data_IF_019119767961
#
_entry.id   IF_019119767961
#
_cell.length_a   1.000
_cell.length_b   1.000
_cell.length_c   1.000
_cell.angle_alpha   90.00
_cell.angle_beta   90.00
_cell.angle_gamma   90.00
#
_symmetry.space_group_name_H-M   'P 1'
#
loop_
_entity.id
_entity.type
_entity.pdbx_description
1 polymer ?
#
# COMPACT_ATOMS: atom_id res chain seq x y z
N UNK A 1 11.67 6.01 -8.03
CA UNK A 1 12.42 6.35 -6.95
C UNK A 1 11.30 7.19 -5.84
N UNK A 2 11.31 7.18 -5.22
CA UNK A 2 10.53 7.76 -3.52
C UNK A 2 11.49 8.48 -2.88
N UNK A 3 11.37 9.63 -2.51
CA UNK A 3 12.33 10.28 -1.76
C UNK A 3 11.37 10.72 -0.53
N UNK A 4 11.84 10.36 1.05
CA UNK A 4 10.72 10.78 2.04
C UNK A 4 11.57 11.11 3.02
N UNK A 5 11.88 12.51 3.65
CA UNK A 5 12.58 13.12 5.00
C UNK A 5 11.70 14.06 4.99
N UNK A 6 10.64 13.33 6.16
CA UNK A 6 9.81 13.99 7.27
C UNK A 6 9.27 14.15 8.21
N UNK A 7 9.20 15.05 9.06
CA UNK A 7 8.81 14.66 10.55
C UNK A 7 6.95 15.28 10.92
N UNK A 8 6.36 13.82 11.56
CA UNK A 8 5.07 14.28 12.09
C UNK A 8 4.82 14.15 13.69
N UNK A 9 4.43 14.90 14.04
CA UNK A 9 3.97 14.86 15.80
C UNK A 9 2.76 14.06 16.01
N UNK A 10 2.09 13.18 16.63
CA UNK A 10 1.12 12.54 17.00
C UNK A 10 0.91 12.35 18.56
N UNK A 11 0.44 13.57 18.67
CA UNK A 11 0.47 13.45 20.66
C UNK A 11 1.81 13.16 20.83
N UNK A 12 2.15 12.34 22.24
CA UNK A 12 3.44 11.75 22.54
C UNK A 12 4.14 11.23 21.88
N UNK A 13 3.72 11.23 20.29
CA UNK A 13 4.47 10.10 19.28
C UNK A 13 5.23 10.73 18.38
N UNK A 14 6.46 10.69 18.06
CA UNK A 14 7.11 11.71 16.91
C UNK A 14 7.71 10.59 16.04
N UNK A 15 7.29 10.33 15.02
CA UNK A 15 8.27 9.95 13.29
C UNK A 15 9.27 10.98 12.68
N UNK A 16 9.90 10.57 12.49
CA UNK A 16 10.89 10.82 11.91
C UNK A 16 11.57 9.88 10.76
N UNK A 17 10.84 10.08 9.77
CA UNK A 17 11.10 9.10 8.28
C UNK A 17 12.13 9.41 7.47
N UNK A 18 13.30 9.00 7.24
CA UNK A 18 14.18 9.54 6.05
C UNK A 18 14.25 8.40 5.57
N UNK A 19 14.25 8.15 4.07
CA UNK A 19 14.43 7.08 3.41
C UNK A 19 14.56 7.30 2.01
N UNK A 20 15.79 6.72 0.98
CA UNK A 20 14.76 6.80 -0.45
C UNK A 20 14.58 5.04 -1.02
N UNK A 21 14.07 4.93 -2.08
CA UNK A 21 13.85 3.53 -2.84
C UNK A 21 13.71 3.75 -3.78
N UNK A 22 14.53 2.96 -4.80
CA UNK A 22 14.23 2.86 -5.67
C UNK A 22 13.30 1.48 -7.02
N UNK A 23 13.52 1.14 -5.39
CA UNK A 23 12.46 -0.87 -6.32
C UNK A 23 11.52 -0.60 -6.24
N UNK A 24 10.99 -1.74 -7.24
CA UNK A 24 9.68 -1.79 -7.83
C UNK A 24 8.58 -1.98 -6.47
N UNK A 25 9.13 -2.84 -5.87
CA UNK A 25 8.76 -3.52 -4.80
C UNK A 25 9.27 -3.18 -3.67
N UNK A 26 8.89 -2.03 -2.52
CA UNK A 26 9.11 -1.86 -1.13
C UNK A 26 8.62 -2.13 0.04
N UNK A 27 8.93 -3.46 1.05
CA UNK A 27 8.41 -3.41 2.15
C UNK A 27 8.87 -2.34 3.17
N UNK A 28 8.04 -1.96 3.86
CA UNK A 28 7.84 -1.20 5.49
C UNK A 28 7.68 -2.42 6.26
N UNK A 29 8.55 -2.60 7.53
CA UNK A 29 8.84 -3.44 8.41
C UNK A 29 9.04 -3.26 9.44
N UNK A 30 8.39 -3.60 10.60
CA UNK A 30 8.41 -3.14 12.20
C UNK A 30 7.27 -3.93 12.99
N UNK A 31 7.71 -3.76 14.07
CA UNK A 31 6.64 -4.02 15.28
C UNK A 31 5.12 -3.03 15.19
N UNK A 32 4.21 -3.56 15.79
CA UNK A 32 2.83 -2.37 15.19
C UNK A 32 3.19 -1.15 16.24
N UNK A 33 2.10 0.00 15.93
CA UNK A 33 2.77 1.01 16.27
C UNK A 33 3.97 1.67 15.81
N UNK A 34 4.79 1.20 15.26
CA UNK A 34 6.19 1.60 14.97
C UNK A 34 5.82 2.73 14.00
N UNK A 35 4.84 3.20 13.15
CA UNK A 35 4.55 4.37 11.99
C UNK A 35 4.74 4.13 11.11
N UNK A 36 4.45 2.59 10.79
CA UNK A 36 4.07 2.11 9.28
C UNK A 36 3.46 2.64 8.18
N UNK A 37 2.13 2.79 8.89
CA UNK A 37 0.86 3.31 8.67
C UNK A 37 0.96 4.82 7.81
N UNK A 38 1.45 5.10 9.42
CA UNK A 38 1.69 6.82 9.05
C UNK A 38 2.53 7.41 8.01
N UNK A 39 3.64 6.62 7.62
CA UNK A 39 4.00 7.10 6.63
C UNK A 39 3.50 6.78 5.24
N UNK A 40 2.77 5.47 5.23
CA UNK A 40 1.71 5.28 4.39
C UNK A 40 0.90 6.45 4.16
N UNK A 41 0.47 6.52 4.91
CA UNK A 41 -0.83 8.07 5.10
C UNK A 41 -0.31 9.27 4.27
N UNK A 42 1.14 9.26 5.03
CA UNK A 42 2.36 11.03 3.98
C UNK A 42 2.03 10.45 2.63
N UNK A 43 2.83 9.59 2.25
CA UNK A 43 3.13 8.90 1.12
C UNK A 43 1.37 8.86 0.12
N UNK A 44 0.54 8.80 0.76
CA UNK A 44 -0.73 9.02 0.20
C UNK A 44 -1.67 10.08 0.07
N UNK A 45 -1.36 11.03 0.90
CA UNK A 45 -1.92 11.99 1.15
C UNK A 45 -2.75 12.37 1.62
N UNK A 46 -3.07 11.62 3.06
CA UNK A 46 -4.20 11.49 3.77
C UNK A 46 -3.77 11.85 5.17
N UNK A 47 -2.50 12.25 5.21
CA UNK A 47 -1.66 12.70 6.23
C UNK A 47 -0.73 13.91 6.14
N UNK A 48 -0.54 14.89 6.40
CA UNK A 48 0.38 15.96 5.98
C UNK A 48 1.45 15.73 7.26
N UNK A 49 2.72 16.02 6.61
CA UNK A 49 3.99 15.90 7.86
C UNK A 49 3.85 17.56 8.09
N UNK A 50 4.35 17.28 9.52
CA UNK A 50 4.33 19.05 10.05
C UNK A 50 5.63 19.44 9.69
N UNK A 51 6.99 18.97 8.85
CA UNK A 51 8.07 19.25 8.44
C UNK A 51 8.48 18.54 7.33
N UNK A 52 9.73 19.04 6.49
CA UNK A 52 10.27 18.00 5.74
C UNK A 52 9.97 17.81 4.22
N UNK A 53 10.23 16.82 3.36
CA UNK A 53 10.15 16.89 2.00
C UNK A 53 9.89 15.49 1.61
N UNK A 54 8.49 15.76 0.47
CA UNK A 54 8.59 14.34 -0.35
C UNK A 54 8.38 14.36 -1.40
N UNK A 55 9.23 13.03 -2.24
CA UNK A 55 8.97 13.08 -3.75
C UNK A 55 8.88 12.01 -4.58
N UNK A 56 7.96 12.00 -5.14
CA UNK A 56 8.35 10.60 -6.53
C UNK A 56 8.39 10.42 -7.68
N UNK A 57 9.05 9.96 -8.23
CA UNK A 57 10.02 9.86 -9.57
C UNK A 57 9.92 11.72 -10.10
N UNK A 58 10.80 12.27 -9.36
CA UNK A 58 10.98 13.60 -9.14
C UNK A 58 10.18 14.62 -8.85
N UNK A 59 8.57 14.38 -9.10
CA UNK A 59 7.81 14.96 -8.21
C UNK A 59 7.46 15.39 -7.23
N UNK A 60 7.52 17.03 -6.85
CA UNK A 60 7.30 17.17 -5.49
C UNK A 60 5.71 16.95 -5.04
N UNK A 61 5.55 16.09 -4.03
CA UNK A 61 4.71 15.98 -3.78
C UNK A 61 3.80 16.61 -2.34
N UNK A 62 4.99 16.91 -1.25
CA UNK A 62 5.09 17.48 -0.03
C UNK A 62 6.94 18.54 0.02
N UNK A 63 6.31 19.45 0.70
CA UNK A 63 7.59 20.65 0.77
C UNK A 63 6.84 21.52 1.80
N UNK A 64 7.54 21.91 3.21
CA UNK A 64 7.37 22.63 4.09
C UNK A 64 7.32 24.10 3.90
N UNK A 65 8.52 24.18 3.59
CA UNK A 65 9.44 25.06 3.40
C UNK A 65 9.21 26.04 2.12
N UNK A 66 8.41 25.30 0.87
CA UNK A 66 8.33 25.77 0.01
C UNK A 66 6.43 25.97 -0.21
N UNK A 67 5.71 25.45 1.27
CA UNK A 67 4.36 25.28 0.97
C UNK A 67 4.06 24.55 0.04
N UNK A 68 4.21 23.78 -0.21
CA UNK A 68 3.46 22.36 -1.14
C UNK A 68 2.97 21.20 -0.05
N UNK A 69 1.77 21.32 -0.76
CA UNK A 69 0.79 19.46 -0.11
C UNK A 69 -0.37 19.26 -1.06
N UNK A 70 0.27 18.21 -2.32
CA UNK A 70 -0.46 17.65 -3.29
C UNK A 70 -1.48 16.79 -2.30
N UNK A 71 -3.09 17.48 -2.47
CA UNK A 71 -3.49 16.53 -1.68
C UNK A 71 -3.57 15.28 -2.59
N UNK A 72 -3.97 13.71 -1.74
CA UNK A 72 -4.02 12.28 -2.01
C UNK A 72 -4.94 12.22 -3.36
N UNK A 73 -5.65 12.97 -4.24
CA UNK A 73 -6.79 12.79 -5.48
C UNK A 73 -5.44 13.07 -6.65
N UNK A 74 -4.53 14.03 -6.31
CA UNK A 74 -3.96 14.45 -7.16
C UNK A 74 -2.20 14.00 -7.35
N UNK A 75 -2.03 12.84 -6.64
CA UNK A 75 -0.92 11.42 -6.67
C UNK A 75 -0.61 11.22 -7.23
N UNK A 76 -2.13 10.25 -7.75
CA UNK A 76 -1.85 9.52 -8.76
C UNK A 76 -1.78 7.84 -8.02
N UNK A 77 -2.18 7.74 -6.86
CA UNK A 77 -1.46 6.50 -5.88
C UNK A 77 -2.88 5.45 -5.93
N UNK A 78 -2.82 4.53 -5.63
CA UNK A 78 -3.40 3.40 -5.25
C UNK A 78 -3.21 2.42 -3.47
N UNK A 79 -4.77 3.14 -3.23
CA UNK A 79 -4.32 2.82 -1.57
C UNK A 79 -5.41 1.14 -1.25
N UNK A 80 -4.87 0.02 -0.71
CA UNK A 80 -5.63 -0.80 -0.02
C UNK A 80 -5.18 -0.67 1.52
N UNK A 81 -6.58 -0.04 2.12
CA UNK A 81 -6.27 -0.21 3.45
C UNK A 81 -6.16 -2.21 4.21
N UNK A 82 -5.94 -2.03 5.38
CA UNK A 82 -5.98 -3.26 5.90
C UNK A 82 -7.49 -3.63 6.05
N UNK A 83 -8.36 -3.24 6.06
CA UNK A 83 -9.66 -3.66 6.47
C UNK A 83 -10.12 -3.42 4.76
N UNK A 84 -9.55 -3.21 3.47
CA UNK A 84 -10.20 -2.83 2.25
C UNK A 84 -11.15 -1.78 2.04
N UNK A 85 -12.00 -1.40 2.70
CA UNK A 85 -13.01 -0.13 2.73
C UNK A 85 -13.30 0.15 1.64
N UNK A 86 -14.54 -0.83 1.35
CA UNK A 86 -15.01 -1.03 0.07
C UNK A 86 -16.38 -0.28 0.37
N UNK A 87 -16.75 0.70 -0.34
CA UNK A 87 -18.36 1.18 -0.90
C UNK A 87 -19.27 0.31 -0.38
N UNK A 88 -20.11 0.28 0.65
CA UNK A 88 -20.81 -0.48 0.98
C UNK A 88 -22.24 -0.63 0.27
N UNK A 89 -22.81 0.83 -0.14
CA UNK A 89 -23.77 0.65 -0.49
C UNK A 89 -23.58 0.10 -2.76
N UNK A 90 -22.15 0.07 -2.64
CA UNK A 90 -21.93 -0.27 -4.09
C UNK A 90 -21.80 -1.81 -4.60
N UNK A 91 -22.22 -2.60 -5.55
CA UNK A 91 -21.89 -3.55 -6.18
C UNK A 91 -20.07 -3.75 -6.39
N UNK A 92 -19.48 -4.88 -6.20
CA UNK A 92 -18.50 -4.97 -6.30
C UNK A 92 -17.90 -4.32 -7.50
N UNK A 93 -19.03 -4.62 -8.75
CA UNK A 93 -18.05 -3.82 -10.48
C UNK A 93 -18.21 -2.39 -9.87
N UNK A 94 -19.23 -1.70 -9.41
CA UNK A 94 -19.02 -0.57 -8.82
C UNK A 94 -18.09 0.17 -8.12
N UNK A 95 -17.55 -0.82 -7.77
CA UNK A 95 -16.87 -0.55 -6.36
C UNK A 95 -15.54 -0.55 -6.88
N UNK A 96 -15.01 -1.47 -8.10
CA UNK A 96 -13.96 -1.57 -8.82
C UNK A 96 -14.09 -0.25 -10.20
N UNK A 97 -15.41 0.19 -10.71
CA UNK A 97 -15.12 1.28 -11.29
C UNK A 97 -14.93 2.29 -10.99
N UNK A 98 -14.91 2.54 -9.73
CA UNK A 98 -15.24 3.80 -9.07
C UNK A 98 -14.28 4.83 -9.07
N UNK A 99 -12.48 4.31 -8.41
CA UNK A 99 -11.83 4.98 -9.11
C UNK A 99 -11.67 5.41 -10.29
N UNK A 100 -11.80 4.32 -11.44
CA UNK A 100 -11.99 5.00 -12.89
C UNK A 100 -12.54 6.26 -13.01
N UNK A 101 -14.15 6.61 -12.55
CA UNK A 101 -14.81 7.34 -12.99
C UNK A 101 -14.76 8.85 -12.20
N UNK A 102 -14.29 8.96 -11.21
CA UNK A 102 -13.71 9.79 -10.06
C UNK A 102 -12.53 10.64 -11.07
N UNK A 103 -11.65 9.87 -11.65
CA UNK A 103 -10.67 10.44 -12.52
C UNK A 103 -11.13 10.67 -13.75
N UNK A 104 -12.66 10.21 -14.03
CA UNK A 104 -12.63 10.40 -15.54
C UNK A 104 -12.01 9.83 -16.90
N UNK A 105 -11.64 8.86 -16.43
CA UNK A 105 -10.63 7.91 -17.17
C UNK A 105 -11.70 7.44 -18.36
N UNK A 106 -11.42 6.98 -19.56
CA UNK A 106 -11.89 6.38 -20.16
C UNK A 106 -12.09 4.93 -19.58
N UNK A 107 -13.59 4.46 -20.34
CA UNK A 107 -14.03 2.92 -19.76
C UNK A 107 -12.62 1.69 -20.83
N UNK A 108 -12.37 0.99 -20.01
CA UNK A 108 -11.09 0.18 -20.38
C UNK A 108 -11.60 -1.20 -19.95
N UNK A 109 -12.61 -2.12 -21.43
CA UNK A 109 -13.36 -2.81 -20.49
C UNK A 109 -12.29 -3.83 -20.90
N UNK A 110 -11.10 -4.15 -21.41
CA UNK A 110 -10.11 -5.36 -21.41
C UNK A 110 -9.07 -5.21 -20.19
N UNK A 111 -8.98 -4.05 -19.79
CA UNK A 111 -8.51 -4.09 -18.81
C UNK A 111 -9.65 -4.40 -17.23
N UNK A 112 -10.52 -3.75 -17.36
CA UNK A 112 -11.46 -4.47 -16.48
C UNK A 112 -11.53 -6.10 -16.53
N UNK A 113 -12.00 -6.53 -17.55
CA UNK A 113 -11.87 -8.08 -17.70
C UNK A 113 -9.97 -8.74 -17.34
N UNK A 114 -8.95 -8.23 -17.74
CA UNK A 114 -7.91 -8.44 -16.91
C UNK A 114 -7.67 -8.52 -15.76
N UNK A 115 -7.85 -7.33 -14.89
CA UNK A 115 -7.92 -7.41 -13.62
C UNK A 115 -8.85 -8.22 -12.86
N UNK A 116 -10.39 -8.22 -13.25
CA UNK A 116 -11.11 -9.50 -13.08
C UNK A 116 -11.25 -10.85 -12.82
N UNK A 117 -10.21 -11.67 -13.79
CA UNK A 117 -9.95 -12.38 -14.34
C UNK A 117 -8.86 -12.95 -12.98
N UNK A 118 -7.60 -12.29 -13.55
CA UNK A 118 -6.44 -11.73 -12.52
C UNK A 118 -6.25 -12.09 -11.03
N UNK A 119 -7.76 -11.23 -10.74
CA UNK A 119 -8.33 -11.84 -8.82
C UNK A 119 -8.96 -12.62 -8.67
N UNK A 120 -9.57 -13.24 -10.25
CA UNK A 120 -10.69 -14.56 -9.79
C UNK A 120 -12.10 -13.75 -8.92
N UNK A 121 -12.40 -12.55 -9.24
CA UNK A 121 -13.22 -11.85 -8.77
C UNK A 121 -14.79 -12.09 -9.37
N UNK A 122 -14.85 -12.73 -10.98
CA UNK A 122 -15.95 -12.45 -12.02
C UNK A 122 -17.31 -12.62 -11.12
N UNK A 123 -17.20 -13.81 -10.22
CA UNK A 123 -18.34 -14.60 -10.17
C UNK A 123 -18.89 -13.81 -8.43
N UNK A 124 -18.39 -12.62 -8.33
CA UNK A 124 -18.46 -11.45 -7.35
C UNK A 124 -19.24 -10.12 -7.54
N UNK A 125 -18.75 -9.92 -9.23
CA UNK A 125 -19.30 -8.66 -9.78
C UNK A 125 -20.59 -7.89 -9.21
N UNK A 126 -21.83 -8.65 -9.09
CA UNK A 126 -22.97 -8.03 -8.30
C UNK A 126 -23.39 -7.99 -7.61
N UNK A 127 -22.50 -8.58 -6.69
CA UNK A 127 -22.67 -8.54 -4.66
C UNK A 127 -22.01 -7.23 -4.40
N UNK A 128 -22.58 -7.25 -2.57
CA UNK A 128 -22.01 -5.98 -2.29
C UNK A 128 -21.13 -6.68 -1.27
N UNK A 129 -20.32 -5.46 -0.57
CA UNK A 129 -19.29 -5.89 0.14
C UNK A 129 -19.78 -6.48 1.77
N UNK A 130 -21.01 -6.32 1.87
CA UNK A 130 -21.46 -7.10 3.22
C UNK A 130 -21.85 -8.87 2.91
N UNK A 131 -21.65 -8.77 1.66
CA UNK A 131 -21.94 -10.39 1.32
C UNK A 131 -20.66 -11.38 0.80
N UNK A 132 -18.85 -10.15 0.90
CA UNK A 132 -18.34 -11.47 0.81
C UNK A 132 -17.43 -11.59 1.89
N UNK A 133 -16.76 -12.31 1.82
CA UNK A 133 -15.41 -13.27 2.61
C UNK A 133 -14.48 -11.81 3.15
N UNK A 134 -13.88 -12.15 3.72
CA UNK A 134 -12.67 -11.28 4.57
C UNK A 134 -11.47 -11.25 2.77
N UNK A 135 -11.26 -12.52 2.31
CA UNK A 135 -10.59 -12.77 1.18
C UNK A 135 -11.14 -12.11 0.10
N UNK A 136 -11.97 -12.61 0.02
CA UNK A 136 -12.73 -11.63 -1.66
C UNK A 136 -13.09 -9.75 -1.12
N UNK A 137 -13.36 -9.55 -0.20
CA UNK A 137 -13.23 -8.21 0.15
C UNK A 137 -11.43 -7.51 -0.79
N UNK A 138 -10.86 -8.35 0.23
CA UNK A 138 -9.50 -7.87 -0.14
C UNK A 138 -8.88 -7.82 -1.83
N UNK A 139 -9.43 -8.59 -2.45
CA UNK A 139 -9.10 -9.47 -3.87
C UNK A 139 -9.71 -7.72 -4.37
N UNK A 140 -11.10 -7.73 -4.12
CA UNK A 140 -11.63 -6.36 -4.18
C UNK A 140 -11.06 -5.08 -3.95
N UNK A 141 -10.60 -4.95 -2.97
CA UNK A 141 -10.14 -3.64 -2.81
C UNK A 141 -8.47 -3.65 -3.73
N UNK A 142 -8.13 -4.26 -3.50
CA UNK A 142 -6.79 -4.93 -4.40
C UNK A 142 -7.30 -4.46 -6.06
N UNK A 143 -8.26 -4.79 -6.97
CA UNK A 143 -8.68 -4.51 -8.30
C UNK A 143 -9.37 -3.36 -8.19
N UNK A 144 -9.83 -2.26 -7.36
CA UNK A 144 -10.44 -0.98 -7.15
C UNK A 144 -9.07 0.07 -6.97
N UNK A 145 -8.04 -0.59 -6.57
CA UNK A 145 -6.84 0.20 -6.46
C UNK A 145 -6.29 -0.03 -7.98
N UNK A 146 -5.90 -0.78 -9.07
CA UNK A 146 -5.28 -1.27 -9.68
C UNK A 146 -6.39 -0.81 -10.83
N UNK A 147 -7.11 -0.40 -11.21
CA UNK A 147 -8.27 -0.12 -12.08
C UNK A 147 -8.24 1.17 -12.32
N UNK A 148 -7.78 2.14 -11.06
CA UNK A 148 -7.37 3.60 -11.03
C UNK A 148 -6.15 3.56 -12.44
N UNK A 149 -5.24 2.80 -12.19
CA UNK A 149 -3.97 2.60 -13.02
C UNK A 149 -2.90 3.72 -11.98
N UNK A 150 -2.52 3.04 -11.07
CA UNK A 150 -1.76 4.10 -9.80
C UNK A 150 -0.82 3.76 -10.68
N UNK A 151 0.61 5.14 -10.27
CA UNK A 151 1.58 5.11 -10.91
C UNK A 151 2.53 4.19 -9.30
N UNK A 152 2.02 4.28 -8.13
CA UNK A 152 2.33 3.30 -6.92
C UNK A 152 0.62 2.93 -6.24
N UNK A 153 1.51 1.45 -5.97
CA UNK A 153 0.54 1.13 -5.26
C UNK A 153 0.36 0.93 -3.42
N UNK A 154 0.03 1.35 -2.69
CA UNK A 154 -0.11 1.18 -1.56
C UNK A 154 -0.33 0.50 -0.80
N UNK A 155 -0.25 -0.61 -0.13
CA UNK A 155 -0.85 -1.46 0.52
C UNK A 155 -0.39 -1.88 1.78
N UNK A 156 -1.32 -1.55 2.71
CA UNK A 156 -1.21 -1.17 4.42
C UNK A 156 -1.48 -2.73 4.90
N UNK A 157 -0.67 -3.21 5.78
CA UNK A 157 -1.36 -4.48 5.99
C UNK A 157 -2.76 -5.82 5.45
N UNK A 158 -2.26 -5.73 3.76
CA UNK A 158 -3.43 -5.88 3.06
C UNK A 158 -3.69 -7.37 3.23
N UNK A 159 -3.07 -8.42 4.46
CA UNK A 159 -3.10 -9.66 4.69
C UNK A 159 -3.38 -9.75 6.28
N UNK A 160 -3.31 -8.68 6.92
CA UNK A 160 -3.30 -9.44 8.49
C UNK A 160 -4.68 -9.29 9.29
N UNK A 161 -5.86 -9.11 8.38
CA UNK A 161 -6.73 -10.17 9.31
C UNK A 161 -7.37 -11.55 8.44
N UNK A 162 -6.25 -12.03 7.71
CA UNK A 162 -6.90 -13.25 7.18
C UNK A 162 -5.68 -14.34 7.95
N UNK A 163 -6.70 -15.32 7.70
CA UNK A 163 -6.06 -16.91 8.34
C UNK A 163 -5.16 -17.33 7.38
N UNK A 164 -4.23 -17.99 7.80
CA UNK A 164 -3.13 -18.99 6.88
C UNK A 164 -4.02 -19.07 5.45
N UNK A 165 -5.02 -19.95 5.40
CA UNK A 165 -5.48 -20.65 4.12
C UNK A 165 -6.04 -19.36 2.99
N UNK A 166 -6.79 -18.37 3.91
CA UNK A 166 -6.89 -16.93 2.67
C UNK A 166 -5.78 -16.32 2.40
N UNK A 167 -4.43 -16.69 3.26
CA UNK A 167 -3.08 -15.25 3.00
C UNK A 167 -2.48 -16.44 1.72
N UNK A 168 -3.06 -17.50 1.72
CA UNK A 168 -1.95 -18.50 0.26
C UNK A 168 -2.90 -18.20 -0.74
N UNK A 169 -4.38 -18.11 -0.29
CA UNK A 169 -5.50 -17.52 -1.89
C UNK A 169 -4.95 -16.85 -2.28
N UNK A 170 -4.26 -15.13 -1.34
CA UNK A 170 -4.14 -14.16 -2.11
C UNK A 170 -2.91 -13.51 -2.70
N UNK A 171 -1.91 -14.15 -1.52
CA UNK A 171 -0.34 -14.09 -1.93
C UNK A 171 -0.11 -14.33 -3.64
N UNK A 172 -0.58 -15.22 -4.33
CA UNK A 172 0.21 -15.32 -5.72
C UNK A 172 -0.52 -14.33 -6.62
N UNK A 173 -1.27 -12.99 -6.08
CA UNK A 173 -2.33 -12.00 -7.00
C UNK A 173 -1.01 -11.10 -6.82
N UNK A 174 -0.67 -11.08 -5.74
CA UNK A 174 0.76 -10.14 -5.02
C UNK A 174 1.58 -10.03 -5.84
N UNK A 175 2.34 -11.83 -5.92
CA UNK A 175 3.26 -11.94 -6.37
C UNK A 175 3.43 -11.78 -8.07
N UNK A 176 2.13 -12.30 -8.46
CA UNK A 176 2.01 -11.38 -10.23
C UNK A 176 2.39 -10.03 -10.04
N UNK A 177 1.57 -9.15 -9.60
CA UNK A 177 1.71 -7.84 -9.26
C UNK A 177 3.34 -7.10 -9.23
N UNK A 178 3.84 -8.01 -8.37
CA UNK A 178 5.63 -7.83 -8.47
C UNK A 178 5.74 -8.07 -9.63
N UNK A 179 5.81 -9.05 -9.99
CA UNK A 179 6.63 -9.53 -11.77
C UNK A 179 5.52 -9.14 -12.68
N UNK A 180 4.73 -8.84 -12.87
CA UNK A 180 4.30 -7.16 -14.07
C UNK A 180 5.01 -6.42 -13.47
N UNK A 181 5.75 -6.16 -12.07
CA UNK A 181 6.51 -4.42 -11.85
C UNK A 181 5.61 -3.31 -11.95
N UNK A 182 4.80 -3.67 -11.10
CA UNK A 182 3.67 -2.77 -10.56
C UNK A 182 4.52 -1.75 -9.74
N UNK A 183 4.88 -0.84 -9.12
CA UNK A 183 5.38 -0.32 -8.33
C UNK A 183 4.64 -0.24 -6.78
N UNK A 184 5.13 -0.61 -5.45
CA UNK A 184 4.64 -0.45 -4.64
C UNK A 184 5.06 -0.75 -3.38
N UNK A 185 4.84 0.07 -2.22
CA UNK A 185 5.19 -0.10 -0.91
C UNK A 185 4.26 -1.20 -0.16
N UNK A 186 4.63 -1.96 0.47
CA UNK A 186 4.36 -2.90 0.72
C UNK A 186 4.24 -2.95 2.65
N UNK A 187 2.68 -2.62 3.55
CA UNK A 187 3.46 -2.94 4.81
C UNK A 187 3.16 -4.21 5.28
N UNK A 188 3.90 -5.05 6.25
CA UNK A 188 4.11 -6.07 7.07
C UNK A 188 4.74 -5.92 8.20
N UNK A 189 4.37 -6.59 9.29
CA UNK A 189 4.97 -7.23 10.49
C UNK A 189 5.54 -8.33 9.99
N UNK A 190 5.00 -8.94 9.35
CA UNK A 190 5.36 -10.67 8.80
C UNK A 190 6.86 -10.68 7.69
N UNK A 191 7.29 -11.31 8.18
CA UNK A 191 9.28 -11.24 7.86
C UNK A 191 8.59 -12.39 6.49
N UNK A 192 8.18 -13.85 6.45
CA UNK A 192 7.86 -14.86 5.67
C UNK A 192 6.64 -14.19 4.33
N UNK A 193 5.71 -13.05 4.63
CA UNK A 193 5.20 -12.32 3.49
C UNK A 193 5.83 -11.16 2.78
N UNK A 194 7.05 -11.07 3.77
CA UNK A 194 7.93 -9.18 2.89
C UNK A 194 8.50 -10.38 1.86
N UNK A 195 9.13 -11.18 2.08
CA UNK A 195 10.28 -12.22 1.59
C UNK A 195 9.50 -12.47 0.25
N UNK A 196 8.73 -13.03 -0.05
CA UNK A 196 7.27 -12.97 -1.62
C UNK A 196 7.18 -11.73 -2.51
N UNK A 197 7.62 -10.56 -1.24
CA UNK A 197 6.71 -9.79 -2.54
C UNK A 197 7.89 -8.80 -2.55
N UNK A 198 8.63 -8.23 -1.42
CA UNK A 198 9.51 -6.73 -1.68
C UNK A 198 10.50 -7.27 -1.96
N UNK A 199 11.23 -6.66 -3.00
CA UNK A 199 13.50 -6.35 -3.34
C UNK A 199 13.59 -5.78 -2.94
N UNK A 200 13.44 -4.36 -1.77
CA UNK A 200 14.16 -3.65 -0.82
C UNK A 200 13.02 -3.66 0.36
N UNK A 201 13.76 -3.53 1.85
CA UNK A 201 13.04 -3.29 3.21
C UNK A 201 13.45 -1.92 3.61
N UNK A 202 12.65 -1.33 4.40
CA UNK A 202 12.83 0.01 4.91
C UNK A 202 12.43 -0.59 6.71
N UNK A 203 13.44 -0.65 7.55
CA UNK A 203 12.92 -1.60 8.88
C UNK A 203 12.65 0.27 9.50
N UNK A 204 11.56 -0.14 10.34
CA UNK A 204 10.63 1.43 10.58
C UNK A 204 10.52 0.85 12.10
N UNK A 205 10.92 1.50 13.68
CA UNK A 205 11.17 1.63 15.02
C UNK A 205 10.95 2.72 15.93
N UNK A 206 9.76 3.04 16.73
CA UNK A 206 9.66 4.07 17.51
C UNK A 206 9.36 5.15 16.67
N UNK A 207 9.20 5.46 15.83
CA UNK A 207 8.84 6.51 14.84
C UNK A 207 10.09 6.68 14.18
N UNK A 208 10.78 5.51 13.44
CA UNK A 208 12.25 5.90 13.13
C UNK A 208 12.56 4.83 12.28
N UNK A 209 13.04 5.52 11.28
CA UNK A 209 13.95 4.44 9.82
C UNK A 209 15.66 4.02 10.47
N UNK A 210 15.47 2.93 10.93
CA UNK A 210 16.52 1.98 11.56
C UNK A 210 17.42 1.74 10.38
N UNK A 211 16.80 1.28 9.05
CA UNK A 211 18.00 0.79 8.40
C UNK A 211 16.75 0.84 6.56
N UNK A 212 17.62 1.10 5.69
CA UNK A 212 17.43 0.65 4.84
C UNK A 212 18.10 -0.33 3.81
N UNK A 213 17.73 -1.36 2.87
CA UNK A 213 18.49 -2.66 2.24
C UNK A 213 17.76 -3.63 1.68
N UNK A 214 18.24 -4.54 1.54
CA UNK A 214 17.70 -5.90 1.05
C UNK A 214 17.00 -7.05 2.00
N UNK A 215 16.91 -8.17 1.68
CA UNK A 215 15.89 -8.74 2.36
C UNK A 215 16.56 -9.48 3.59
N UNK A 216 18.10 -9.02 4.05
CA UNK A 216 18.94 -8.90 4.93
C UNK A 216 18.56 -8.64 6.06
N UNK A 217 17.93 -7.59 6.25
CA UNK A 217 17.01 -6.49 7.06
C UNK A 217 15.77 -7.51 7.96
N UNK A 218 15.55 -8.68 7.25
CA UNK A 218 14.49 -9.27 7.88
C UNK A 218 15.04 -10.14 9.43
N UNK A 219 15.85 -10.83 8.59
CA UNK A 219 17.08 -11.49 9.85
C UNK A 219 17.16 -11.04 10.92
N UNK A 220 17.66 -9.65 10.98
CA UNK A 220 18.46 -9.25 11.84
C UNK A 220 16.86 -9.05 13.07
N UNK A 221 15.93 -9.01 12.92
CA UNK A 221 14.98 -8.26 13.65
C UNK A 221 14.31 -10.21 14.35
N UNK A 222 14.81 -11.11 13.92
CA UNK A 222 13.96 -12.26 14.73
C UNK A 222 15.24 -12.31 16.10
N UNK A 223 16.49 -12.05 15.51
CA UNK A 223 17.75 -11.90 16.95
C UNK A 223 17.58 -11.15 18.01
N UNK A 224 16.96 -9.59 17.49
CA UNK A 224 16.08 -8.71 18.84
C UNK A 224 15.06 -9.47 19.37
N UNK A 225 14.67 -10.14 18.46
CA UNK A 225 13.29 -10.37 19.90
C UNK A 225 13.07 -11.54 20.84
N UNK A 226 14.27 -12.65 20.45
CA UNK A 226 14.52 -13.26 21.43
C UNK A 226 15.48 -12.78 22.60
N UNK A 227 16.14 -11.45 23.38
CA UNK A 227 16.27 -11.28 23.56
C UNK A 227 15.60 -10.21 24.84
#
# INVERSE_FOLDING_TARGET
MLILDVQKRLGDFVLRARFETGSAATALFGPSGSGKTTIVDIIAGLAAPDQGRLLYRGRLLFDSDGGVNLPAHRRGFGYVFQDGRLFPHLTVERNLDYGRRTRRLRRDAAEMRRVVRMLDIGHLLERRPGKLSGGERQRVAIGRALLMRPQLLLLDEPLASLDAARKAEIMPYLERLRDEGVPMIYVSHQAADIRRIAASVVRVEAGQVKAVGGLELLDSADADAVR
#
